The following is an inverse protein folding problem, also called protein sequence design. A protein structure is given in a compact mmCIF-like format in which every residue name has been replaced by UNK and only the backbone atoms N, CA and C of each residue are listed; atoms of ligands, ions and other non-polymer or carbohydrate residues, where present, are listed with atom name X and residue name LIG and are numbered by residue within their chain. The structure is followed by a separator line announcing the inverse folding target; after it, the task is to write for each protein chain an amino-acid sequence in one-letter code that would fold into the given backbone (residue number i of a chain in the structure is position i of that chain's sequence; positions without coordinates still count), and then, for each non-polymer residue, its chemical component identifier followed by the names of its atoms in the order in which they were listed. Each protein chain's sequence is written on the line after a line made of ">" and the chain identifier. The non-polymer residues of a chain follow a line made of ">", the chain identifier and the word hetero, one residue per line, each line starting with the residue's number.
data_IF_380056925974
#
_entry.id   IF_380056925974
#
_cell.length_a   1.000
_cell.length_b   1.000
_cell.length_c   1.000
_cell.angle_alpha   90.00
_cell.angle_beta   90.00
_cell.angle_gamma   90.00
#
_symmetry.space_group_name_H-M   'P 1'
#
loop_
_entity.id
_entity.type
_entity.pdbx_description
1 polymer ?
#
# COMPACT_ATOMS: atom_id res chain seq x y z
N UNK A 1 -28.89 -16.73 -23.81
CA UNK A 1 -27.53 -16.80 -24.46
C UNK A 1 -26.54 -15.60 -24.66
N UNK A 2 -25.56 -15.93 -24.71
CA UNK A 2 -24.28 -15.12 -25.35
C UNK A 2 -23.79 -14.32 -24.23
N UNK A 3 -22.63 -13.49 -23.81
CA UNK A 3 -21.55 -13.94 -24.35
C UNK A 3 -20.46 -14.06 -23.13
N UNK A 4 -19.66 -14.78 -22.38
CA UNK A 4 -18.35 -14.92 -22.64
C UNK A 4 -17.32 -13.98 -22.92
N UNK A 5 -15.91 -14.37 -21.79
CA UNK A 5 -14.90 -13.72 -22.00
C UNK A 5 -14.44 -12.66 -21.35
N UNK A 6 -13.98 -12.60 -20.11
CA UNK A 6 -12.62 -11.90 -19.84
C UNK A 6 -11.15 -13.01 -19.11
N UNK A 7 -10.87 -13.45 -19.87
CA UNK A 7 -9.05 -13.22 -19.55
C UNK A 7 -9.13 -12.83 -18.41
N UNK A 8 -8.57 -14.37 -17.96
CA UNK A 8 -7.65 -14.54 -16.95
C UNK A 8 -6.20 -14.94 -16.97
N UNK A 9 -5.83 -13.94 -17.81
CA UNK A 9 -4.28 -13.48 -18.31
C UNK A 9 -3.47 -14.21 -16.77
N UNK A 10 -3.45 -15.15 -16.44
CA UNK A 10 -2.40 -15.76 -15.36
C UNK A 10 -0.88 -15.21 -15.82
N UNK A 11 0.18 -14.61 -15.09
CA UNK A 11 1.15 -13.96 -15.35
C UNK A 11 1.75 -15.17 -15.62
N UNK A 12 2.72 -16.00 -16.31
CA UNK A 12 3.89 -16.84 -16.91
C UNK A 12 4.55 -16.10 -16.12
N UNK A 13 4.57 -17.22 -14.94
CA UNK A 13 5.47 -17.11 -13.86
C UNK A 13 6.50 -18.12 -14.26
N UNK A 14 7.48 -17.43 -15.04
CA UNK A 14 8.61 -18.06 -15.18
C UNK A 14 9.58 -18.15 -13.51
N UNK A 15 9.12 -19.34 -12.92
CA UNK A 15 9.69 -19.21 -11.74
C UNK A 15 11.34 -20.13 -12.41
N UNK A 16 12.47 -19.06 -12.50
CA UNK A 16 13.57 -19.80 -12.44
C UNK A 16 13.51 -20.06 -10.94
N UNK A 17 13.47 -21.50 -11.08
CA UNK A 17 13.63 -22.67 -10.25
C UNK A 17 15.44 -22.33 -10.19
N UNK A 18 15.62 -22.03 -8.93
CA UNK A 18 17.04 -21.87 -8.28
C UNK A 18 17.85 -22.94 -8.30
N UNK A 19 18.39 -23.19 -9.54
CA UNK A 19 19.55 -23.85 -10.01
C UNK A 19 20.73 -23.22 -9.56
N UNK A 20 21.23 -23.40 -8.52
CA UNK A 20 22.77 -22.95 -7.93
C UNK A 20 23.52 -23.55 -8.34
N UNK A 21 23.81 -23.17 -10.16
CA UNK A 21 24.56 -23.85 -10.76
C UNK A 21 26.38 -23.43 -11.04
N UNK A 22 26.53 -23.98 -9.71
CA UNK A 22 27.55 -24.07 -8.41
C UNK A 22 28.87 -24.22 -9.43
N UNK A 23 28.67 -25.01 -10.74
CA UNK A 23 29.65 -25.67 -11.70
C UNK A 23 30.29 -24.77 -12.80
N UNK A 24 29.77 -23.56 -12.70
CA UNK A 24 30.08 -22.45 -13.73
C UNK A 24 31.28 -21.42 -13.25
N UNK A 25 31.59 -21.31 -11.61
CA UNK A 25 32.26 -20.85 -10.71
C UNK A 25 34.53 -21.69 -10.51
N UNK A 26 34.40 -22.17 -11.91
CA UNK A 26 36.05 -22.72 -11.76
C UNK A 26 37.35 -21.56 -11.74
N UNK A 27 36.81 -20.41 -12.38
CA UNK A 27 37.53 -18.90 -12.42
C UNK A 27 37.11 -17.81 -11.18
N UNK A 28 35.87 -17.89 -10.84
CA UNK A 28 35.63 -16.59 -10.50
C UNK A 28 36.14 -16.42 -8.95
N UNK A 29 36.30 -14.84 -8.88
CA UNK A 29 36.80 -14.76 -7.73
C UNK A 29 36.19 -14.47 -6.61
N UNK A 30 36.48 -15.15 -5.29
CA UNK A 30 35.48 -15.28 -4.31
C UNK A 30 34.79 -14.58 -3.53
N UNK A 31 34.89 -12.92 -4.06
CA UNK A 31 34.70 -11.64 -3.40
C UNK A 31 33.00 -11.70 -4.41
N UNK A 32 32.96 -11.90 -6.05
CA UNK A 32 31.94 -11.97 -6.84
C UNK A 32 30.87 -13.12 -6.48
N UNK A 33 31.47 -14.42 -5.64
CA UNK A 33 30.92 -15.57 -5.59
C UNK A 33 29.45 -14.94 -4.18
N UNK A 34 30.40 -14.19 -3.23
CA UNK A 34 29.69 -13.47 -2.16
C UNK A 34 28.48 -12.30 -2.32
N UNK A 35 29.01 -11.91 -3.36
CA UNK A 35 27.81 -10.92 -3.67
C UNK A 35 26.60 -11.50 -4.57
N UNK A 36 26.92 -11.86 -5.36
CA UNK A 36 25.76 -13.50 -5.66
C UNK A 36 25.11 -13.82 -5.02
N UNK A 37 25.59 -14.61 -4.22
CA UNK A 37 24.96 -15.45 -2.45
C UNK A 37 23.84 -14.14 -2.20
N UNK A 38 24.16 -13.31 -1.72
CA UNK A 38 23.52 -11.66 -1.39
C UNK A 38 23.09 -11.31 -1.83
N UNK A 39 22.64 -11.53 -3.16
CA UNK A 39 21.67 -11.24 -4.20
C UNK A 39 19.95 -11.67 -4.30
N UNK A 40 21.07 -13.30 -4.02
CA UNK A 40 20.27 -14.46 -3.87
C UNK A 40 19.13 -14.32 -3.09
N UNK A 41 20.18 -13.96 -2.17
CA UNK A 41 19.21 -14.19 -0.55
C UNK A 41 18.38 -13.08 -0.47
N UNK A 42 18.48 -12.01 -0.95
CA UNK A 42 17.42 -10.57 -0.95
C UNK A 42 16.86 -11.19 -1.58
N UNK A 43 16.60 -11.65 -3.30
CA UNK A 43 15.94 -11.90 -4.11
C UNK A 43 14.94 -13.14 -3.35
N UNK A 44 15.42 -14.11 -2.54
CA UNK A 44 14.53 -14.73 -1.73
C UNK A 44 13.45 -14.30 -0.94
N UNK A 45 14.30 -13.09 -0.25
CA UNK A 45 13.75 -12.53 0.88
C UNK A 45 12.45 -11.85 0.30
N UNK A 46 12.72 -10.88 -0.84
CA UNK A 46 11.48 -10.40 -1.48
C UNK A 46 10.54 -11.09 -2.09
N UNK A 47 10.75 -12.43 -2.70
CA UNK A 47 9.78 -13.22 -3.02
C UNK A 47 9.41 -14.00 -2.49
N UNK A 48 9.67 -13.98 -1.24
CA UNK A 48 8.98 -15.55 -0.08
C UNK A 48 7.47 -14.95 -0.23
N UNK A 49 6.75 -16.35 0.61
CA UNK A 49 5.30 -16.46 1.03
C UNK A 49 5.09 -15.21 2.08
N UNK A 50 6.19 -14.96 2.99
CA UNK A 50 5.67 -14.01 3.80
C UNK A 50 5.66 -12.79 3.29
N UNK A 51 6.25 -12.24 2.43
CA UNK A 51 6.52 -11.19 1.71
C UNK A 51 4.83 -10.98 1.23
N UNK A 52 4.67 -12.18 0.48
CA UNK A 52 3.16 -11.93 -0.70
C UNK A 52 2.19 -12.12 0.42
N UNK A 53 2.08 -12.46 1.85
CA UNK A 53 1.17 -12.62 2.55
C UNK A 53 1.09 -11.32 3.22
N UNK A 54 2.45 -10.13 3.09
CA UNK A 54 2.24 -9.11 3.72
C UNK A 54 1.27 -8.22 2.34
N UNK A 55 1.86 -7.96 1.23
CA UNK A 55 1.56 -7.22 0.50
C UNK A 55 0.08 -8.03 -0.25
N UNK A 56 -0.48 -8.97 0.08
CA UNK A 56 -1.49 -9.18 -0.80
C UNK A 56 -2.57 -10.56 0.09
N UNK A 57 -3.61 -10.02 -0.51
CA UNK A 57 -4.63 -11.17 0.60
C UNK A 57 -4.86 -12.46 -0.30
N UNK A 58 -4.74 -13.51 0.59
CA UNK A 58 -4.28 -14.83 0.05
C UNK A 58 -5.77 -15.32 -0.22
N UNK A 59 -7.13 -15.03 -0.37
CA UNK A 59 -8.51 -15.35 -0.98
C UNK A 59 -8.09 -14.55 -2.01
N UNK A 60 -7.92 -13.53 -2.73
CA UNK A 60 -8.30 -12.76 -3.41
C UNK A 60 -7.08 -12.97 -4.81
N UNK A 61 -5.79 -12.90 -4.23
CA UNK A 61 -4.80 -12.30 -4.92
C UNK A 61 -4.60 -11.36 -5.46
N UNK A 62 -5.27 -10.25 -4.66
CA UNK A 62 -5.69 -8.82 -5.00
C UNK A 62 -4.16 -7.90 -4.12
N UNK A 63 -3.40 -7.52 -4.95
CA UNK A 63 -2.94 -6.55 -3.84
C UNK A 63 -3.50 -5.24 -2.46
N UNK A 64 -3.05 -5.62 -1.20
CA UNK A 64 -3.49 -4.97 -0.21
C UNK A 64 -3.13 -3.37 -0.71
N UNK A 65 -4.32 -2.62 -0.99
CA UNK A 65 -4.30 -1.12 -0.77
C UNK A 65 -4.02 -0.61 0.72
N UNK A 66 -3.18 0.08 0.93
CA UNK A 66 -2.65 0.27 2.13
C UNK A 66 -3.58 1.79 2.57
N UNK A 67 -3.91 2.62 1.50
CA UNK A 67 -4.26 3.96 1.65
C UNK A 67 -5.49 3.67 0.51
N UNK A 68 -6.53 3.79 1.45
CA UNK A 68 -7.96 3.94 0.32
C UNK A 68 -8.12 5.11 0.16
N UNK A 69 -7.85 6.30 -0.99
CA UNK A 69 -8.03 7.59 -1.12
C UNK A 69 -9.45 7.94 -0.79
N UNK A 70 -10.50 7.18 -1.12
CA UNK A 70 -11.84 7.46 -1.29
C UNK A 70 -12.45 7.33 0.53
N UNK A 71 -12.05 5.84 1.02
CA UNK A 71 -12.06 5.47 2.90
C UNK A 71 -11.78 6.85 3.39
N UNK A 72 -10.42 7.46 2.83
CA UNK A 72 -9.77 9.06 3.86
C UNK A 72 -10.81 9.92 3.47
N UNK A 73 -10.80 10.33 2.19
CA UNK A 73 -11.93 11.35 2.08
C UNK A 73 -12.97 11.49 2.43
N UNK A 74 -13.60 10.08 2.70
CA UNK A 74 -15.11 10.18 3.37
C UNK A 74 -14.67 10.37 4.87
N UNK A 75 -13.61 10.06 5.43
CA UNK A 75 -13.59 10.07 6.98
C UNK A 75 -13.39 11.42 7.41
N UNK A 76 -12.58 12.40 6.52
CA UNK A 76 -12.18 13.54 6.63
C UNK A 76 -13.88 14.45 6.39
N UNK A 77 -14.61 14.50 5.40
CA UNK A 77 -15.99 14.86 5.39
C UNK A 77 -17.05 14.64 6.51
N UNK A 78 -16.51 13.36 6.76
CA UNK A 78 -17.79 13.00 8.22
C UNK A 78 -16.96 13.90 9.35
N UNK A 79 -15.86 14.04 9.36
CA UNK A 79 -15.24 14.89 10.49
C UNK A 79 -15.06 15.81 10.68
N UNK A 80 -15.35 16.85 9.18
CA UNK A 80 -15.53 18.19 9.31
C UNK A 80 -16.99 18.60 9.58
N UNK A 81 -17.90 17.57 9.45
CA UNK A 81 -19.69 17.39 9.15
C UNK A 81 -20.00 17.90 10.77
N UNK A 82 -19.06 16.79 11.67
CA UNK A 82 -19.04 16.90 13.52
C UNK A 82 -18.77 17.79 13.73
N UNK A 83 -17.93 18.45 13.31
CA UNK A 83 -16.99 19.30 13.51
C UNK A 83 -17.91 20.92 13.56
N UNK A 84 -18.54 21.09 12.53
CA UNK A 84 -19.37 22.17 11.92
C UNK A 84 -20.96 21.81 13.06
N UNK A 85 -21.12 20.87 13.32
CA UNK A 85 -22.44 19.95 13.84
C UNK A 85 -22.17 21.09 15.14
N UNK A 86 -20.56 20.87 15.89
CA UNK A 86 -20.83 21.47 17.32
C UNK A 86 -20.40 22.69 17.39
N UNK A 87 -19.92 23.40 16.52
CA UNK A 87 -19.00 24.70 16.57
C UNK A 87 -19.80 25.49 16.05
N UNK A 88 -20.48 24.98 14.69
CA UNK A 88 -21.52 26.17 13.68
C UNK A 88 -20.53 25.87 12.26
N UNK A 89 -21.08 26.20 11.23
CA UNK A 89 -20.68 26.39 10.12
C UNK A 89 -19.55 27.30 9.60
N UNK A 90 -18.53 27.10 9.29
CA UNK A 90 -17.54 28.10 8.50
C UNK A 90 -17.83 29.13 8.05
N UNK A 91 -18.96 29.00 7.31
CA UNK A 91 -19.77 30.23 6.66
C UNK A 91 -20.47 31.42 7.54
N UNK A 92 -20.90 30.74 8.42
CA UNK A 92 -21.98 31.62 9.38
C UNK A 92 -20.18 32.99 10.32
N UNK A 93 -20.66 34.15 10.21
CA UNK A 93 -20.35 34.69 10.98
C UNK A 93 -19.89 34.84 12.18
N UNK A 94 -18.55 34.87 13.05
CA UNK A 94 -18.38 34.99 14.74
C UNK A 94 -19.50 35.59 15.07
N UNK A 95 -20.12 35.11 16.62
CA UNK A 95 -20.86 35.83 17.51
C UNK A 95 -20.11 36.53 17.83
N UNK A 96 -20.42 38.16 17.56
CA UNK A 96 -19.80 39.23 18.18
C UNK A 96 -20.91 39.35 19.58
N UNK A 97 -19.63 39.41 20.38
CA UNK A 97 -19.64 39.58 21.66
C UNK A 97 -20.36 40.96 22.34
N UNK A 98 -21.54 41.08 23.50
CA UNK A 98 -21.85 42.28 23.96
C UNK A 98 -20.90 43.04 24.43
N UNK A 99 -20.51 44.11 23.89
CA UNK A 99 -19.43 45.29 24.16
C UNK A 99 -20.16 45.60 25.69
N UNK A 100 -19.74 45.11 26.83
CA UNK A 100 -20.50 46.02 28.07
C UNK A 100 -19.81 47.38 28.30
N UNK A 101 -20.64 48.35 28.04
CA UNK A 101 -20.23 49.88 28.31
C UNK A 101 -20.71 50.07 29.91
N UNK A 102 -19.89 50.80 30.61
CA UNK A 102 -19.91 50.50 31.92
C UNK A 102 -21.01 52.27 32.00
N UNK A 103 -21.90 52.39 32.40
CA UNK A 103 -22.91 53.42 32.79
C UNK A 103 -22.05 54.70 33.62
N UNK A 104 -21.51 55.98 32.98
CA UNK A 104 -21.55 56.58 33.73
C UNK A 104 -22.39 57.45 34.36
#
# INVERSE_FOLDING_TARGET
>A
EARQDSRTTSPKRDNPALTIDLNAQQSMKGSEILRRLEQQREAISKNSFEAYKREFDLETGVRKQKLDGGKIKREETQYVESLEALVGSRSEPALKLPVHRPSR
#
